data_IF_015899979140
#
_entry.id   IF_015899979140
#
_cell.length_a   1.000
_cell.length_b   1.000
_cell.length_c   1.000
_cell.angle_alpha   90.00
_cell.angle_beta   90.00
_cell.angle_gamma   90.00
#
_symmetry.space_group_name_H-M   'P 1'
#
loop_
_entity.id
_entity.type
_entity.pdbx_description
1 polymer ?
#
# COMPACT_ATOMS: atom_id res chain seq x y z
N UNK A 1 12.96 -49.17 60.08
CA UNK A 1 12.34 -47.75 60.17
C UNK A 1 11.96 -47.77 58.55
N UNK A 2 12.77 -48.77 57.44
CA UNK A 2 12.74 -48.84 56.19
C UNK A 2 10.74 -48.63 55.93
N UNK A 3 10.09 -49.48 56.33
CA UNK A 3 8.44 -49.42 56.01
C UNK A 3 7.23 -48.67 55.83
N UNK A 4 8.10 -47.34 56.95
CA UNK A 4 6.69 -46.19 56.94
C UNK A 4 7.81 -45.43 55.87
N UNK A 5 9.05 -45.07 55.87
CA UNK A 5 9.85 -44.37 54.16
C UNK A 5 8.58 -44.68 53.27
N UNK A 6 8.25 -45.92 52.77
CA UNK A 6 7.81 -46.14 51.48
C UNK A 6 6.42 -45.65 51.60
N UNK A 7 5.73 -46.15 52.90
CA UNK A 7 4.60 -45.61 52.74
C UNK A 7 4.10 -44.02 52.67
N UNK A 8 5.19 -43.53 53.21
CA UNK A 8 4.88 -41.97 52.88
C UNK A 8 5.83 -41.46 51.67
N UNK A 9 6.54 -41.77 51.03
CA UNK A 9 7.16 -41.43 49.43
C UNK A 9 6.01 -41.65 48.80
N UNK A 10 5.18 -42.70 49.05
CA UNK A 10 4.09 -42.92 47.87
C UNK A 10 2.87 -42.04 47.93
N UNK A 11 2.58 -41.65 48.84
CA UNK A 11 2.16 -40.05 49.70
C UNK A 11 2.75 -39.00 49.36
N UNK A 12 3.70 -39.20 49.31
CA UNK A 12 4.59 -37.87 49.05
C UNK A 12 4.63 -36.84 47.53
N UNK A 13 4.13 -37.39 45.93
CA UNK A 13 3.46 -36.95 45.06
C UNK A 13 2.20 -35.99 45.77
N UNK A 14 1.39 -36.44 46.46
CA UNK A 14 -0.29 -35.81 46.88
C UNK A 14 -0.01 -35.09 47.63
N UNK A 15 0.93 -34.93 48.64
CA UNK A 15 1.20 -34.14 49.13
C UNK A 15 1.81 -32.85 48.75
N UNK A 16 2.60 -33.04 47.81
CA UNK A 16 3.69 -32.19 47.10
C UNK A 16 2.55 -30.91 45.89
N UNK A 17 1.37 -31.66 45.76
CA UNK A 17 0.28 -31.05 45.12
C UNK A 17 -0.95 -30.79 45.94
N UNK A 18 -0.71 -30.52 47.25
CA UNK A 18 -1.78 -30.24 48.05
C UNK A 18 -2.82 -30.90 47.76
N UNK A 19 -2.71 -32.61 47.44
CA UNK A 19 -4.19 -33.41 47.48
C UNK A 19 -4.35 -34.47 48.51
N UNK A 20 -3.00 -34.27 48.89
CA UNK A 20 -3.42 -34.65 50.33
C UNK A 20 -4.45 -34.53 51.23
N UNK A 21 -5.45 -35.55 51.80
CA UNK A 21 -6.39 -35.06 52.95
C UNK A 21 -5.15 -34.70 54.19
N UNK A 22 -6.46 -33.75 55.02
CA UNK A 22 -5.53 -33.25 56.45
C UNK A 22 -4.75 -33.84 57.24
N UNK A 23 -5.49 -35.46 57.40
CA UNK A 23 -4.87 -36.13 58.43
C UNK A 23 -3.98 -37.11 57.95
N UNK A 24 -4.08 -36.96 56.35
CA UNK A 24 -2.56 -37.66 56.05
C UNK A 24 -0.81 -36.84 55.43
N UNK A 25 -1.36 -35.71 55.65
CA UNK A 25 -0.52 -34.17 55.38
C UNK A 25 0.10 -34.15 57.29
N UNK A 26 -1.03 -34.30 58.33
CA UNK A 26 0.07 -34.52 59.18
C UNK A 26 1.00 -35.06 59.71
N UNK A 27 0.51 -36.52 59.50
CA UNK A 27 1.54 -37.81 59.48
C UNK A 27 2.53 -38.02 58.39
N UNK A 28 2.47 -37.16 57.06
CA UNK A 28 3.42 -37.04 56.57
C UNK A 28 4.54 -35.92 57.06
N UNK A 29 4.16 -34.69 57.34
CA UNK A 29 4.83 -33.49 58.04
C UNK A 29 5.37 -33.89 59.27
N UNK A 30 4.80 -35.12 60.79
CA UNK A 30 5.02 -35.36 61.65
C UNK A 30 6.62 -36.10 61.20
N UNK A 31 6.69 -37.17 60.01
CA UNK A 31 7.92 -37.93 59.92
C UNK A 31 8.55 -37.56 59.09
N UNK A 32 8.60 -36.59 58.53
CA UNK A 32 9.43 -35.05 58.03
C UNK A 32 10.23 -34.33 58.58
N UNK A 33 9.52 -34.45 59.76
CA UNK A 33 10.67 -33.40 61.03
C UNK A 33 11.46 -34.63 61.87
N UNK A 34 11.51 -35.90 61.27
CA UNK A 34 12.31 -36.93 61.70
C UNK A 34 13.70 -37.29 61.04
N UNK A 35 13.34 -37.68 59.50
CA UNK A 35 14.02 -38.54 58.57
C UNK A 35 14.00 -37.17 57.56
N UNK A 36 15.84 -37.15 57.13
CA UNK A 36 16.04 -36.32 56.11
C UNK A 36 16.06 -36.89 54.57
N UNK A 37 16.63 -38.06 54.28
CA UNK A 37 16.25 -38.97 53.32
C UNK A 37 14.93 -38.63 52.90
N UNK A 38 13.91 -38.32 53.44
CA UNK A 38 12.22 -38.03 52.97
C UNK A 38 12.04 -36.44 52.62
N UNK A 39 12.40 -35.56 53.52
CA UNK A 39 12.81 -34.53 52.64
C UNK A 39 13.38 -33.81 51.61
N UNK A 40 14.67 -35.12 51.09
CA UNK A 40 15.68 -34.43 50.36
C UNK A 40 14.27 -35.50 49.24
N UNK A 41 13.99 -36.34 48.94
CA UNK A 41 12.97 -36.69 48.09
C UNK A 41 11.86 -35.97 47.57
N UNK A 42 10.87 -35.19 48.83
CA UNK A 42 10.24 -34.32 48.74
C UNK A 42 10.41 -33.29 47.92
N UNK A 43 11.36 -32.68 47.84
CA UNK A 43 12.52 -31.49 47.41
C UNK A 43 12.52 -32.02 45.82
N UNK A 44 12.94 -33.17 45.42
CA UNK A 44 13.30 -33.56 44.28
C UNK A 44 11.98 -33.41 43.59
N UNK A 45 10.35 -33.89 44.32
CA UNK A 45 9.33 -34.05 43.64
C UNK A 45 9.13 -32.48 43.48
N UNK A 46 8.74 -31.34 44.51
CA UNK A 46 8.77 -29.82 44.48
C UNK A 46 9.12 -29.42 42.79
N UNK A 47 10.64 -29.98 43.13
CA UNK A 47 11.43 -29.38 41.75
C UNK A 47 10.83 -29.72 40.61
N UNK A 48 10.49 -30.85 40.51
CA UNK A 48 9.93 -31.45 39.04
C UNK A 48 8.27 -31.14 38.87
N UNK A 49 7.40 -30.66 40.15
CA UNK A 49 6.03 -30.05 39.73
C UNK A 49 5.99 -28.86 39.27
N UNK A 50 7.20 -27.82 39.41
CA UNK A 50 7.65 -26.42 39.21
C UNK A 50 8.01 -26.50 37.82
N UNK A 51 8.78 -27.19 37.50
CA UNK A 51 9.25 -27.73 36.26
C UNK A 51 8.43 -27.67 34.92
N UNK A 52 7.43 -28.76 35.87
CA UNK A 52 6.43 -28.74 34.64
C UNK A 52 5.05 -27.69 34.60
N UNK A 53 5.21 -27.19 35.60
CA UNK A 53 4.49 -25.73 35.94
C UNK A 53 4.55 -24.73 34.86
N UNK A 54 6.04 -24.77 34.87
CA UNK A 54 6.54 -23.52 34.04
C UNK A 54 7.05 -24.00 32.88
N UNK A 55 7.07 -25.55 32.49
CA UNK A 55 6.93 -26.01 31.00
C UNK A 55 5.99 -25.57 30.34
N UNK A 56 4.14 -25.65 30.91
CA UNK A 56 3.16 -25.75 30.80
C UNK A 56 2.70 -24.71 30.69
N UNK A 57 2.51 -23.86 31.01
CA UNK A 57 2.63 -22.14 31.04
C UNK A 57 3.22 -21.87 30.10
N UNK A 58 4.50 -21.49 29.69
CA UNK A 58 5.40 -21.33 29.50
C UNK A 58 5.15 -21.86 27.63
N UNK A 59 4.33 -23.23 27.41
CA UNK A 59 4.37 -23.61 26.36
C UNK A 59 2.93 -23.42 25.91
N UNK A 60 1.92 -23.16 26.76
CA UNK A 60 0.33 -22.79 26.62
C UNK A 60 0.76 -21.17 26.02
N UNK A 61 1.24 -20.19 26.52
CA UNK A 61 1.28 -18.66 26.69
C UNK A 61 2.85 -18.68 24.99
N UNK A 62 3.32 -19.70 24.32
CA UNK A 62 3.94 -19.33 23.19
C UNK A 62 3.26 -19.91 22.05
N UNK A 63 1.93 -20.96 22.45
CA UNK A 63 1.04 -21.25 21.50
C UNK A 63 0.12 -20.08 21.26
N UNK A 64 -0.31 -19.43 21.97
CA UNK A 64 -1.42 -18.31 22.17
C UNK A 64 -0.60 -17.18 21.54
N UNK A 65 0.49 -17.12 21.63
CA UNK A 65 1.29 -15.74 20.65
C UNK A 65 1.21 -16.01 19.65
N UNK A 66 1.92 -17.57 19.47
CA UNK A 66 2.05 -17.63 17.86
C UNK A 66 0.90 -17.77 17.10
N UNK A 67 -0.85 -18.09 17.77
CA UNK A 67 -2.12 -17.73 16.95
C UNK A 67 -2.27 -16.66 17.14
N UNK A 68 -2.37 -15.64 17.65
CA UNK A 68 -2.57 -14.48 17.83
C UNK A 68 -1.36 -13.40 16.71
N UNK A 69 -0.09 -13.87 16.63
CA UNK A 69 0.57 -13.35 15.60
C UNK A 69 -0.04 -13.80 14.34
N UNK A 70 -0.75 -15.02 14.14
CA UNK A 70 -1.20 -15.59 12.89
C UNK A 70 -2.73 -14.97 12.66
N UNK A 71 -3.31 -14.52 14.04
CA UNK A 71 -4.31 -13.80 13.41
C UNK A 71 -3.83 -12.58 12.89
N UNK A 72 -3.22 -11.77 13.77
CA UNK A 72 -2.56 -10.33 13.17
C UNK A 72 -2.37 -10.28 11.25
N UNK A 73 -1.38 -11.30 11.20
CA UNK A 73 -0.67 -11.43 9.90
C UNK A 73 -2.08 -11.67 8.79
N UNK A 74 -3.32 -12.11 9.10
CA UNK A 74 -4.44 -12.43 8.32
C UNK A 74 -4.86 -11.02 8.11
N UNK A 75 -5.54 -10.64 9.49
CA UNK A 75 -5.58 -9.29 9.73
C UNK A 75 -5.21 -8.24 8.55
N UNK A 76 -3.58 -8.05 8.61
CA UNK A 76 -2.72 -7.04 7.66
C UNK A 76 -3.27 -7.28 6.32
N UNK A 77 -3.33 -8.72 6.06
CA UNK A 77 -3.19 -9.30 4.72
C UNK A 77 -4.59 -8.40 3.81
N UNK A 78 -5.61 -9.01 4.57
CA UNK A 78 -7.29 -8.07 4.32
C UNK A 78 -7.12 -6.64 4.09
N UNK A 79 -6.47 -6.59 5.17
CA UNK A 79 -6.80 -5.18 5.62
C UNK A 79 -5.62 -4.00 4.37
N UNK A 80 -4.81 -4.62 3.87
CA UNK A 80 -3.74 -3.94 3.04
C UNK A 80 -4.56 -4.47 1.57
N UNK A 81 -4.84 -5.99 1.56
CA UNK A 81 -6.32 -5.42 0.31
C UNK A 81 -7.33 -5.28 0.13
N UNK A 82 -8.18 -4.50 0.91
CA UNK A 82 -9.12 -3.68 0.85
C UNK A 82 -8.82 -1.99 0.44
N UNK A 83 -7.70 -2.28 0.79
CA UNK A 83 -6.74 -0.78 0.77
C UNK A 83 -6.53 -0.42 -1.06
N UNK A 84 -5.99 -2.06 -1.14
CA UNK A 84 -5.95 -1.82 -2.76
C UNK A 84 -6.84 -1.58 -3.53
N UNK A 85 -8.16 -2.26 -3.03
CA UNK A 85 -9.41 -1.65 -3.87
C UNK A 85 -10.02 -0.54 -3.69
N UNK A 86 -9.55 0.19 -2.66
CA UNK A 86 -10.04 1.68 -2.13
C UNK A 86 -9.58 2.99 -2.96
N UNK A 87 -8.02 2.47 -3.22
CA UNK A 87 -7.13 3.15 -3.99
C UNK A 87 -7.13 3.04 -5.26
N UNK A 88 -7.38 2.44 -5.73
CA UNK A 88 -7.66 1.64 -7.58
C UNK A 88 -9.17 2.21 -7.68
N UNK A 89 -10.26 2.36 -6.71
CA UNK A 89 -11.74 2.82 -7.00
C UNK A 89 -11.66 4.11 -6.73
N UNK A 90 -10.74 5.14 -6.51
CA UNK A 90 -10.55 6.36 -6.13
C UNK A 90 -9.59 6.67 -7.05
N UNK A 91 -8.62 6.14 -7.27
CA UNK A 91 -7.87 6.19 -8.82
C UNK A 91 -8.63 6.39 -10.14
N UNK A 92 -9.48 5.33 -10.34
CA UNK A 92 -10.39 5.61 -11.54
C UNK A 92 -11.09 6.79 -11.45
N UNK A 93 -12.39 6.83 -9.99
CA UNK A 93 -12.86 8.03 -9.91
C UNK A 93 -12.65 9.48 -10.45
N UNK A 94 -10.98 9.53 -9.82
CA UNK A 94 -10.60 10.94 -9.88
C UNK A 94 -9.76 10.83 -11.15
N UNK A 95 -9.89 10.15 -12.47
CA UNK A 95 -9.57 10.01 -13.92
C UNK A 95 -9.72 11.33 -14.31
N UNK A 96 -9.23 11.85 -14.90
CA UNK A 96 -9.44 12.98 -15.26
C UNK A 96 -10.09 12.64 -17.24
N UNK A 97 -11.33 12.75 -17.28
CA UNK A 97 -12.27 12.81 -18.55
C UNK A 97 -12.00 13.93 -19.23
N UNK A 98 -11.46 14.04 -20.55
CA UNK A 98 -10.62 15.39 -21.03
C UNK A 98 -12.24 15.54 -21.69
N UNK A 99 -12.43 17.06 -21.80
CA UNK A 99 -13.67 17.49 -22.69
C UNK A 99 -13.32 18.18 -24.27
N UNK A 100 -13.81 17.78 -24.79
CA UNK A 100 -13.67 18.52 -26.59
C UNK A 100 -14.14 19.93 -26.31
N UNK A 101 -13.15 20.43 -27.14
CA UNK A 101 -13.70 21.85 -26.99
C UNK A 101 -15.04 22.05 -26.98
N UNK A 102 -15.98 23.29 -26.78
CA UNK A 102 -17.02 23.63 -26.98
C UNK A 102 -17.02 24.90 -26.12
N UNK A 103 -17.66 26.25 -27.01
CA UNK A 103 -18.37 27.10 -26.78
C UNK A 103 -18.86 27.21 -25.17
N UNK A 104 -19.64 25.83 -24.79
CA UNK A 104 -20.56 25.68 -23.57
C UNK A 104 -19.03 25.31 -22.74
N UNK A 105 -18.03 24.89 -22.67
CA UNK A 105 -17.19 24.35 -21.76
C UNK A 105 -15.86 25.39 -21.25
N UNK A 106 -15.88 26.11 -22.24
CA UNK A 106 -14.65 27.16 -22.36
C UNK A 106 -15.19 28.84 -23.06
N UNK A 107 -15.26 29.50 -22.35
CA UNK A 107 -15.29 30.67 -23.61
C UNK A 107 -14.49 31.64 -22.94
N UNK A 108 -13.99 32.51 -24.10
CA UNK A 108 -12.67 33.09 -24.26
C UNK A 108 -13.89 34.65 -24.58
N UNK A 109 -13.53 35.47 -23.51
CA UNK A 109 -13.78 36.78 -23.67
C UNK A 109 -12.42 38.22 -23.30
N UNK A 110 -12.37 38.87 -24.54
CA UNK A 110 -11.49 39.94 -24.36
C UNK A 110 -11.96 41.35 -23.92
N UNK A 111 -11.90 41.91 -22.73
CA UNK A 111 -12.36 43.20 -21.89
C UNK A 111 -11.67 44.52 -22.72
N UNK A 112 -12.46 45.77 -22.05
CA UNK A 112 -12.09 46.71 -22.82
C UNK A 112 -10.58 47.31 -22.37
N UNK A 113 -10.13 46.83 -21.71
CA UNK A 113 -8.73 47.15 -20.85
C UNK A 113 -7.79 46.39 -21.71
N UNK A 114 -8.29 45.66 -22.60
CA UNK A 114 -7.25 44.31 -23.00
C UNK A 114 -6.82 43.22 -22.45
N UNK A 115 -7.74 43.08 -21.38
CA UNK A 115 -7.71 42.13 -19.92
C UNK A 115 -8.27 40.85 -20.79
N UNK A 116 -7.68 39.39 -21.05
CA UNK A 116 -7.98 38.31 -21.33
C UNK A 116 -8.13 37.48 -20.31
N UNK A 117 -9.98 36.72 -20.69
CA UNK A 117 -10.06 35.67 -19.36
C UNK A 117 -11.02 34.55 -20.38
N UNK A 118 -10.63 33.34 -19.08
CA UNK A 118 -11.38 32.25 -19.62
C UNK A 118 -12.47 32.00 -18.71
N UNK A 119 -13.72 31.82 -18.93
CA UNK A 119 -14.95 31.32 -17.99
C UNK A 119 -14.61 29.90 -18.66
N UNK A 120 -15.07 28.80 -17.20
CA UNK A 120 -15.16 27.60 -17.38
C UNK A 120 -16.41 27.48 -16.88
N UNK A 121 -16.99 26.54 -17.33
CA UNK A 121 -18.41 25.71 -17.35
C UNK A 121 -17.88 25.26 -15.72
N UNK A 122 -19.29 25.32 -15.40
CA UNK A 122 -19.75 24.42 -13.99
C UNK A 122 -19.53 23.21 -13.88
N UNK A 123 -19.49 22.89 -15.21
CA UNK A 123 -19.10 21.16 -15.42
C UNK A 123 -17.88 20.69 -15.09
N UNK A 124 -16.84 21.51 -15.35
CA UNK A 124 -15.38 21.07 -15.35
C UNK A 124 -14.81 20.79 -14.12
N UNK A 125 -13.74 19.72 -13.87
CA UNK A 125 -13.54 19.54 -12.73
C UNK A 125 -12.16 20.27 -12.40
N UNK A 126 -11.31 20.34 -13.01
CA UNK A 126 -10.61 21.12 -13.61
C UNK A 126 -9.73 21.71 -15.04
N UNK A 127 -8.47 22.44 -14.70
CA UNK A 127 -8.17 22.54 -16.53
C UNK A 127 -6.88 22.93 -15.62
N UNK A 128 -5.76 22.38 -16.88
CA UNK A 128 -4.83 22.56 -17.62
C UNK A 128 -4.25 24.04 -17.94
N UNK A 129 -3.18 25.16 -17.88
CA UNK A 129 -3.15 26.11 -18.52
C UNK A 129 -1.34 26.42 -18.75
N UNK A 130 -0.39 26.23 -19.73
CA UNK A 130 0.74 26.46 -19.75
C UNK A 130 0.86 27.34 -21.20
N UNK A 131 1.82 28.28 -21.22
CA UNK A 131 2.21 29.21 -21.82
C UNK A 131 3.59 28.97 -23.04
N UNK A 132 3.93 29.46 -23.90
CA UNK A 132 5.18 29.42 -24.63
C UNK A 132 5.42 30.91 -24.79
N UNK A 133 6.49 31.44 -25.01
CA UNK A 133 6.61 32.83 -25.31
C UNK A 133 7.41 32.85 -26.39
N UNK A 134 6.44 33.67 -27.73
CA UNK A 134 6.71 33.43 -28.93
C UNK A 134 8.54 33.81 -29.05
N UNK A 135 9.35 33.80 -30.39
CA UNK A 135 10.68 33.70 -30.69
C UNK A 135 10.89 35.07 -30.65
N UNK A 136 10.10 35.91 -30.69
CA UNK A 136 10.55 37.39 -30.94
C UNK A 136 10.50 37.94 -29.22
N UNK A 137 9.47 37.41 -28.45
CA UNK A 137 9.69 37.66 -27.11
C UNK A 137 8.58 38.88 -26.68
N UNK A 138 7.82 39.06 -27.94
CA UNK A 138 6.79 39.68 -27.62
C UNK A 138 5.24 39.13 -28.52
N UNK A 139 4.46 38.59 -26.94
CA UNK A 139 3.99 37.81 -27.06
C UNK A 139 3.84 36.34 -26.19
N UNK A 140 2.24 35.52 -25.70
CA UNK A 140 2.72 34.56 -25.17
C UNK A 140 1.16 34.19 -26.13
N UNK A 141 1.57 32.62 -26.55
CA UNK A 141 0.67 31.59 -26.98
C UNK A 141 0.16 30.66 -25.36
N UNK A 142 -1.03 30.89 -25.44
CA UNK A 142 -1.25 29.48 -24.25
C UNK A 142 -1.98 28.20 -24.90
N UNK A 143 -1.39 27.27 -24.04
CA UNK A 143 -2.73 25.96 -23.98
C UNK A 143 -2.96 25.32 -23.09
N UNK A 144 -3.89 25.01 -23.50
CA UNK A 144 -5.50 25.05 -22.28
C UNK A 144 -5.88 23.76 -22.49
N UNK A 145 -6.16 22.89 -21.31
CA UNK A 145 -7.06 21.67 -21.62
C UNK A 145 -7.73 21.90 -20.28
N UNK A 146 -9.53 21.00 -20.47
CA UNK A 146 -10.00 21.03 -20.05
C UNK A 146 -10.59 19.62 -19.09
N UNK A 147 -11.10 19.39 -17.86
CA UNK A 147 -11.11 17.95 -17.58
C UNK A 147 -12.25 17.68 -16.61
N UNK A 148 -13.09 16.82 -16.82
CA UNK A 148 -14.34 16.39 -15.97
C UNK A 148 -13.47 15.12 -15.01
N UNK A 149 -14.00 14.50 -14.03
CA UNK A 149 -14.18 13.50 -12.99
C UNK A 149 -15.56 12.37 -12.87
N UNK A 150 -15.35 11.37 -12.82
CA UNK A 150 -16.33 10.61 -12.87
C UNK A 150 -16.74 11.02 -11.30
N UNK A 151 -15.76 11.30 -10.58
CA UNK A 151 -16.45 11.70 -9.14
C UNK A 151 -17.11 13.30 -9.03
N UNK A 152 -16.64 14.08 -9.73
CA UNK A 152 -17.07 15.30 -9.67
C UNK A 152 -18.87 15.39 -10.45
N UNK A 153 -18.66 14.61 -11.63
CA UNK A 153 -19.85 14.15 -11.90
C UNK A 153 -21.28 13.61 -10.80
N UNK A 154 -20.57 12.87 -9.90
CA UNK A 154 -21.15 12.42 -9.13
C UNK A 154 -21.77 12.94 -8.07
N UNK A 155 -20.99 13.54 -7.20
CA UNK A 155 -20.80 14.48 -6.24
C UNK A 155 -20.97 15.86 -6.19
N UNK A 156 -20.45 16.69 -7.36
CA UNK A 156 -20.15 17.97 -7.16
C UNK A 156 -20.68 18.99 -8.07
N UNK A 157 -21.98 18.68 -8.62
CA UNK A 157 -22.77 19.08 -9.49
C UNK A 157 -23.72 20.80 -9.45
N UNK A 158 -22.62 21.55 -8.19
CA UNK A 158 -23.09 22.76 -7.95
C UNK A 158 -21.94 24.02 -7.39
N UNK A 159 -20.86 23.60 -8.52
CA UNK A 159 -19.84 24.81 -8.38
C UNK A 159 -20.21 25.99 -9.25
N UNK A 160 -19.58 27.28 -9.10
CA UNK A 160 -20.24 28.16 -9.96
C UNK A 160 -19.39 28.53 -10.73
N UNK A 161 -19.54 28.74 -12.41
CA UNK A 161 -18.15 29.26 -13.37
C UNK A 161 -16.84 29.67 -12.41
N UNK A 162 -15.88 28.70 -13.35
CA UNK A 162 -14.62 29.27 -13.12
C UNK A 162 -14.15 30.36 -13.70
N UNK A 163 -13.19 31.50 -13.49
CA UNK A 163 -13.11 32.96 -14.71
C UNK A 163 -11.28 32.92 -14.07
N UNK A 164 -10.57 32.57 -14.99
CA UNK A 164 -9.09 32.83 -15.06
C UNK A 164 -8.69 33.98 -15.65
N UNK A 165 -7.55 34.36 -15.14
CA UNK A 165 -7.33 36.06 -16.09
C UNK A 165 -6.01 35.48 -16.67
N UNK A 166 -5.35 35.45 -18.00
CA UNK A 166 -4.72 35.50 -18.89
C UNK A 166 -3.10 36.29 -18.31
N UNK A 167 -3.59 37.21 -18.77
CA UNK A 167 -2.78 38.27 -18.66
C UNK A 167 -2.69 39.44 -17.43
N UNK A 168 -2.64 38.82 -16.08
CA UNK A 168 -2.74 39.80 -14.99
C UNK A 168 -1.73 40.61 -14.90
N UNK A 169 -0.60 40.63 -15.86
CA UNK A 169 0.16 41.80 -15.92
C UNK A 169 0.37 42.81 -16.80
N UNK A 170 -0.53 42.82 -17.72
CA UNK A 170 -0.73 43.53 -19.11
C UNK A 170 0.45 42.41 -20.08
N UNK A 171 0.33 41.73 -20.28
CA UNK A 171 1.08 40.46 -21.47
C UNK A 171 0.32 40.66 -22.64
N UNK A 172 0.70 40.11 -23.50
CA UNK A 172 0.08 40.64 -24.69
C UNK A 172 -0.23 38.74 -24.96
N UNK A 173 -1.44 38.38 -25.11
CA UNK A 173 -2.10 37.44 -25.65
C UNK A 173 -2.32 37.45 -27.07
N UNK A 174 -1.53 36.31 -27.72
CA UNK A 174 -1.31 36.04 -28.83
C UNK A 174 -2.02 35.11 -29.57
N UNK A 175 -2.60 34.07 -28.76
CA UNK A 175 -3.62 32.95 -29.23
C UNK A 175 -3.33 31.98 -28.21
N UNK A 176 -4.79 31.11 -27.69
CA UNK A 176 -5.03 30.32 -27.12
C UNK A 176 -5.25 28.98 -27.72
N UNK A 177 -4.82 28.20 -27.60
CA UNK A 177 -5.07 26.95 -28.45
C UNK A 177 -5.99 25.61 -27.29
N UNK A 178 -6.69 25.38 -27.66
CA UNK A 178 -7.15 24.19 -27.25
C UNK A 178 -6.74 22.75 -27.26
N UNK A 179 -6.72 22.11 -26.26
CA UNK A 179 -6.12 20.87 -26.82
C UNK A 179 -7.02 19.61 -26.65
N UNK A 180 -7.42 18.83 -28.11
CA UNK A 180 -8.15 18.12 -28.53
C UNK A 180 -8.04 16.39 -28.41
N UNK A 181 -8.50 15.53 -27.43
CA UNK A 181 -7.84 14.26 -26.96
C UNK A 181 -8.23 13.18 -28.21
N UNK A 182 -8.26 13.54 -29.65
CA UNK A 182 -9.03 13.36 -30.33
C UNK A 182 -8.01 12.95 -31.58
N UNK A 183 -6.36 12.67 -30.95
CA UNK A 183 -5.46 12.54 -32.09
C UNK A 183 -5.84 13.67 -32.71
N UNK A 184 -6.35 14.89 -32.97
CA UNK A 184 -6.37 16.18 -33.79
C UNK A 184 -5.42 17.42 -33.24
N UNK A 185 -5.15 18.14 -33.95
CA UNK A 185 -4.20 18.91 -34.03
C UNK A 185 -4.95 20.19 -32.56
N UNK A 186 -4.25 20.72 -31.90
CA UNK A 186 -4.89 21.50 -31.01
C UNK A 186 -5.84 23.04 -31.43
N UNK A 187 -6.84 22.95 -30.84
CA UNK A 187 -7.43 23.98 -31.93
C UNK A 187 -6.62 25.22 -31.52
N UNK A 188 -7.14 26.37 -32.10
CA UNK A 188 -7.04 27.66 -32.09
C UNK A 188 -8.38 28.29 -31.53
N UNK A 189 -8.91 28.67 -30.21
CA UNK A 189 -10.01 29.04 -29.99
C UNK A 189 -9.67 31.22 -29.29
N UNK A 190 -8.77 31.50 -29.70
CA UNK A 190 -8.57 32.59 -29.72
C UNK A 190 -7.30 33.35 -30.24
N UNK A 191 -7.21 33.99 -31.04
CA UNK A 191 -6.22 34.91 -31.41
C UNK A 191 -6.34 36.50 -32.36
N UNK A 192 -4.96 37.37 -31.72
CA UNK A 192 -4.60 38.35 -32.00
C UNK A 192 -3.97 38.39 -32.36
N UNK A 193 -3.45 38.29 -34.15
CA UNK A 193 -3.32 38.82 -34.97
C UNK A 193 -2.06 37.44 -35.21
N UNK A 194 -1.75 37.28 -36.43
CA UNK A 194 -0.98 36.38 -37.24
C UNK A 194 -1.92 34.73 -37.14
N UNK A 195 -2.35 34.19 -37.96
CA UNK A 195 -2.14 32.97 -38.11
C UNK A 195 -0.93 31.91 -37.62
N UNK A 196 -1.14 31.74 -36.76
CA UNK A 196 -0.60 30.88 -35.66
C UNK A 196 -0.84 29.33 -36.43
N UNK A 197 -0.73 29.27 -37.58
CA UNK A 197 -0.59 28.01 -38.47
C UNK A 197 0.63 26.80 -37.85
N UNK A 198 0.33 26.51 -36.16
CA UNK A 198 0.66 25.47 -36.13
C UNK A 198 0.05 24.54 -34.99
N UNK A 199 -0.48 23.37 -35.25
CA UNK A 199 -1.25 22.36 -34.43
C UNK A 199 -0.08 21.98 -34.03
N UNK A 200 -0.03 22.31 -32.68
CA UNK A 200 0.85 21.46 -31.41
C UNK A 200 0.34 19.86 -31.71
N UNK A 201 1.18 18.99 -31.06
CA UNK A 201 0.69 17.74 -30.33
C UNK A 201 1.17 17.61 -29.28
N UNK A 202 0.65 17.78 -28.34
CA UNK A 202 0.87 16.97 -27.02
C UNK A 202 1.27 15.15 -27.23
N UNK A 203 2.36 14.66 -26.70
CA UNK A 203 2.67 13.46 -27.48
C UNK A 203 2.31 12.55 -25.97
N UNK A 204 1.83 11.23 -25.75
CA UNK A 204 1.34 10.92 -24.73
C UNK A 204 2.88 10.29 -23.63
N UNK A 205 3.05 10.43 -22.61
CA UNK A 205 4.15 10.13 -21.92
C UNK A 205 4.59 8.82 -22.03
N UNK A 206 5.34 8.03 -22.53
CA UNK A 206 5.91 6.59 -22.78
C UNK A 206 6.77 6.45 -21.28
N UNK A 207 6.47 7.09 -20.46
CA UNK A 207 8.09 7.06 -19.18
C UNK A 207 7.76 6.00 -18.28
N UNK A 208 6.60 5.83 -18.20
CA UNK A 208 5.55 4.72 -17.41
C UNK A 208 6.09 3.47 -17.94
N UNK A 209 5.83 3.35 -19.24
CA UNK A 209 6.18 2.01 -19.65
C UNK A 209 7.62 1.17 -19.47
N UNK A 210 8.95 2.28 -19.78
CA UNK A 210 9.70 2.11 -19.59
C UNK A 210 10.35 1.78 -17.95
N UNK A 211 9.94 2.31 -17.08
CA UNK A 211 9.59 1.54 -15.92
C UNK A 211 8.92 0.31 -14.97
N UNK A 212 7.92 -0.05 -16.41
CA UNK A 212 7.23 -1.55 -16.10
C UNK A 212 8.06 -2.45 -17.28
N UNK A 213 9.11 -1.81 -18.26
CA UNK A 213 9.98 -3.29 -18.56
C UNK A 213 11.03 -3.43 -17.78
N UNK A 214 11.71 -2.26 -17.16
CA UNK A 214 12.57 -2.75 -15.99
C UNK A 214 12.41 -3.18 -15.14
N UNK A 215 11.39 -3.24 -14.48
CA UNK A 215 10.80 -4.11 -13.33
C UNK A 215 10.57 -5.04 -13.47
N UNK A 216 10.33 -5.80 -15.04
CA UNK A 216 9.71 -6.89 -15.39
C UNK A 216 11.59 -7.21 -15.48
N UNK A 217 12.38 -6.88 -16.06
CA UNK A 217 13.99 -7.27 -16.09
C UNK A 217 14.43 -7.60 -14.50
N UNK A 218 14.21 -6.40 -13.78
CA UNK A 218 14.22 -7.38 -12.30
C UNK A 218 13.86 -8.39 -11.82
N UNK A 219 12.60 -8.10 -11.89
CA UNK A 219 11.76 -9.46 -11.85
C UNK A 219 12.22 -10.84 -12.02
N UNK A 220 12.80 -11.05 -13.24
CA UNK A 220 13.50 -12.35 -14.01
C UNK A 220 14.78 -12.34 -13.18
N UNK A 221 15.64 -11.42 -13.11
CA UNK A 221 17.08 -11.55 -12.49
C UNK A 221 17.14 -11.21 -11.46
N UNK A 222 16.40 -10.91 -10.21
CA UNK A 222 16.38 -11.58 -8.40
C UNK A 222 15.39 -12.71 -8.51
N UNK A 223 14.10 -13.08 -9.30
CA UNK A 223 13.36 -14.47 -9.40
C UNK A 223 14.89 -16.04 -9.83
N UNK A 224 15.86 -15.83 -10.92
CA UNK A 224 16.44 -16.62 -11.14
C UNK A 224 17.45 -16.74 -9.96
N UNK A 225 17.59 -15.63 -9.30
CA UNK A 225 18.91 -15.95 -7.91
C UNK A 225 18.09 -16.26 -6.68
N UNK A 226 17.18 -16.15 -6.87
CA UNK A 226 16.36 -16.64 -5.88
C UNK A 226 16.19 -18.09 -5.75
N UNK A 227 15.91 -18.94 -7.03
CA UNK A 227 15.73 -19.94 -6.99
C UNK A 227 17.36 -20.93 -7.11
N UNK A 228 18.54 -20.22 -7.44
CA UNK A 228 19.42 -21.04 -7.42
C UNK A 228 20.35 -20.80 -6.26
N UNK A 229 19.72 -19.54 -5.05
CA UNK A 229 20.46 -19.34 -3.82
C UNK A 229 19.71 -20.18 -3.09
N UNK A 230 18.06 -21.14 -3.52
CA UNK A 230 16.99 -21.29 -2.52
C UNK A 230 17.19 -22.28 -1.16
N UNK A 231 18.32 -22.96 -1.58
CA UNK A 231 19.19 -24.01 -0.81
C UNK A 231 19.56 -23.35 0.68
N UNK A 232 20.28 -21.92 0.56
CA UNK A 232 20.41 -21.11 2.10
C UNK A 232 19.24 -20.49 2.45
N UNK A 233 18.88 -20.62 3.51
CA UNK A 233 17.68 -19.94 4.12
C UNK A 233 17.52 -19.01 4.34
N UNK A 234 19.16 -18.45 4.63
CA UNK A 234 18.97 -16.48 5.27
C UNK A 234 19.46 -16.52 3.86
N UNK A 235 19.63 -16.48 3.12
CA UNK A 235 19.53 -15.72 1.19
C UNK A 235 18.50 -15.87 1.05
N UNK A 236 17.62 -17.08 1.11
CA UNK A 236 16.30 -17.31 0.68
C UNK A 236 15.30 -16.22 0.97
N UNK A 237 15.12 -15.85 1.75
CA UNK A 237 14.84 -15.01 2.87
C UNK A 237 14.77 -13.07 2.71
N UNK A 238 16.10 -13.41 2.42
CA UNK A 238 16.89 -11.63 1.50
C UNK A 238 15.98 -11.83 0.13
N UNK A 239 16.27 -12.60 -0.25
CA UNK A 239 16.08 -12.72 -2.11
C UNK A 239 14.74 -12.59 -2.36
N UNK A 240 13.97 -13.02 -1.47
CA UNK A 240 12.63 -13.51 -1.83
C UNK A 240 11.82 -12.04 -1.23
N UNK A 241 12.47 -11.42 -0.58
CA UNK A 241 11.57 -9.89 -0.52
C UNK A 241 12.23 -9.04 -1.23
N UNK A 242 13.64 -9.18 -1.80
CA UNK A 242 14.21 -8.37 -3.07
C UNK A 242 13.65 -8.88 -4.55
N UNK A 243 13.03 -10.23 -4.65
CA UNK A 243 11.93 -10.32 -5.63
C UNK A 243 10.23 -10.33 -5.63
N UNK A 244 10.08 -9.89 -4.54
CA UNK A 244 8.74 -8.99 -4.11
C UNK A 244 8.57 -7.89 -4.63
N UNK A 245 9.87 -6.89 -4.10
CA UNK A 245 9.66 -5.57 -4.83
C UNK A 245 9.24 -4.85 -6.50
N UNK A 246 9.82 -6.09 -7.57
CA UNK A 246 9.70 -5.44 -8.71
C UNK A 246 7.71 -6.19 -8.84
N UNK A 247 7.53 -7.42 -8.24
CA UNK A 247 6.89 -7.95 -8.36
C UNK A 247 5.15 -7.15 -7.92
N UNK A 248 5.49 -6.35 -6.82
CA UNK A 248 4.31 -5.16 -6.17
C UNK A 248 4.34 -4.15 -7.16
N UNK A 249 5.08 -4.08 -7.71
CA UNK A 249 5.62 -2.47 -8.93
C UNK A 249 4.31 -3.05 -10.39
N UNK A 250 4.87 -4.43 -10.50
CA UNK A 250 4.00 -4.48 -11.92
C UNK A 250 2.69 -4.97 -11.62
N UNK A 251 2.74 -5.46 -10.65
CA UNK A 251 0.72 -5.47 -9.89
C UNK A 251 0.01 -4.19 -9.65
N UNK A 252 0.93 -3.31 -9.28
CA UNK A 252 0.77 -2.01 -9.16
C UNK A 252 0.01 -0.97 -10.36
N UNK A 253 1.30 -0.85 -11.23
CA UNK A 253 1.16 -0.91 -12.85
C UNK A 253 -0.07 -1.19 -13.22
N UNK A 254 -0.05 -2.88 -13.55
CA UNK A 254 -1.37 -3.31 -14.19
C UNK A 254 -2.51 -2.87 -13.31
N UNK A 255 -2.97 -2.51 -12.14
CA UNK A 255 -3.73 -2.15 -11.37
C UNK A 255 -4.39 -0.94 -12.23
N UNK A 256 -3.31 0.06 -11.94
CA UNK A 256 -3.91 1.37 -12.23
C UNK A 256 -3.70 1.80 -13.85
N UNK A 257 -3.19 1.33 -14.74
CA UNK A 257 -2.76 1.79 -16.29
C UNK A 257 -3.34 0.57 -17.25
N UNK A 258 -3.39 -0.86 -16.43
CA UNK A 258 -4.20 -2.24 -17.66
C UNK A 258 -2.88 -2.13 -18.30
N UNK A 259 -2.97 -2.77 -19.45
CA UNK A 259 -1.74 -3.27 -20.48
C UNK A 259 -1.65 -2.25 -21.57
N UNK A 260 -2.46 -0.90 -21.84
CA UNK A 260 -2.36 0.12 -23.20
C UNK A 260 -1.48 0.87 -22.36
N UNK A 261 -1.39 1.34 -20.65
CA UNK A 261 -0.24 2.12 -20.28
C UNK A 261 -0.14 3.45 -21.11
N UNK A 262 -0.77 4.07 -21.92
CA UNK A 262 -1.29 5.39 -22.49
C UNK A 262 -1.61 6.33 -20.91
N UNK A 263 -0.88 7.14 -20.54
CA UNK A 263 -1.10 7.80 -19.44
C UNK A 263 -0.66 9.43 -19.59
N UNK A 264 -1.90 10.57 -19.86
CA UNK A 264 -1.50 11.99 -19.96
C UNK A 264 -0.89 12.62 -18.91
N UNK A 265 -1.58 12.17 -17.47
CA UNK A 265 -0.71 11.88 -16.49
C UNK A 265 0.24 11.26 -15.52
N UNK A 266 1.32 11.90 -16.00
CA UNK A 266 2.23 10.89 -15.66
C UNK A 266 2.82 10.12 -13.97
N UNK A 267 3.06 12.02 -13.67
CA UNK A 267 3.11 12.08 -12.55
C UNK A 267 2.00 11.30 -11.13
N UNK A 268 0.52 11.76 -11.51
CA UNK A 268 -0.59 11.10 -10.71
C UNK A 268 -0.67 9.77 -11.13
N UNK A 269 -0.25 9.06 -11.65
CA UNK A 269 -0.34 7.66 -12.24
C UNK A 269 0.83 7.24 -11.39
N UNK A 270 2.10 7.26 -11.60
CA UNK A 270 3.29 7.10 -11.20
C UNK A 270 2.89 7.18 -9.53
N UNK A 271 2.52 8.02 -8.90
CA UNK A 271 1.69 8.33 -7.35
C UNK A 271 1.09 7.19 -7.31
N UNK A 272 0.36 7.08 -7.79
CA UNK A 272 -0.45 5.99 -7.59
C UNK A 272 -0.44 4.61 -7.69
N UNK A 273 0.40 4.17 -8.39
CA UNK A 273 0.95 2.97 -9.12
C UNK A 273 2.45 2.74 -7.63
N UNK A 274 2.85 3.74 -6.72
CA UNK A 274 3.67 3.20 -6.18
C UNK A 274 3.03 2.81 -4.36
N UNK A 275 1.59 3.42 -4.74
CA UNK A 275 1.11 3.79 -3.42
C UNK A 275 0.45 2.10 -3.64
N UNK A 276 -0.18 1.74 -4.45
CA UNK A 276 -0.44 -0.11 -4.66
C UNK A 276 0.26 -0.48 -5.02
N UNK A 277 1.50 -0.51 -4.78
CA UNK A 277 2.67 -1.03 -5.30
C UNK A 277 3.40 -1.38 -3.73
N UNK A 278 3.07 -0.43 -2.59
CA UNK A 278 3.50 -0.20 -0.95
C UNK A 278 2.36 -1.70 -0.50
N UNK A 279 1.54 -1.26 -0.48
CA UNK A 279 0.54 -2.15 -0.17
C UNK A 279 0.51 -3.59 -0.83
N UNK A 280 0.08 -3.86 -2.12
CA UNK A 280 1.13 -5.31 -2.24
C UNK A 280 2.24 -6.28 -1.57
N UNK A 281 3.15 -4.86 -1.75
CA UNK A 281 4.65 -5.76 -0.90
C UNK A 281 4.19 -5.92 0.55
N UNK A 282 3.70 -5.28 1.33
CA UNK A 282 2.87 -5.37 2.58
C UNK A 282 2.54 -6.71 2.75
N UNK A 283 1.52 -6.95 1.98
CA UNK A 283 0.94 -8.02 1.72
C UNK A 283 1.55 -8.78 1.12
N UNK A 284 2.57 -9.35 0.60
CA UNK A 284 2.89 -10.56 0.15
C UNK A 284 4.01 -10.70 0.81
N UNK A 285 4.81 -10.10 2.14
CA UNK A 285 6.18 -10.05 3.10
C UNK A 285 5.06 -11.04 4.02
N UNK A 286 3.91 -9.63 4.47
CA UNK A 286 2.63 -10.51 5.82
C UNK A 286 2.22 -12.13 5.14
N UNK A 287 2.00 -12.06 4.13
CA UNK A 287 1.52 -13.94 3.43
C UNK A 287 2.76 -14.63 3.42
N UNK A 288 4.01 -14.22 3.05
CA UNK A 288 5.04 -15.28 3.27
C UNK A 288 5.29 -15.89 4.61
N UNK A 289 5.23 -14.61 5.29
CA UNK A 289 5.38 -14.88 6.88
C UNK A 289 4.50 -15.47 7.50
N UNK A 290 2.96 -15.53 7.27
CA UNK A 290 1.85 -16.77 7.37
C UNK A 290 2.70 -18.27 6.90
N UNK A 291 3.13 -17.90 5.72
CA UNK A 291 3.48 -19.65 5.50
C UNK A 291 4.35 -19.90 5.78
N UNK A 292 4.93 -19.88 5.74
CA UNK A 292 6.18 -19.60 6.99
C UNK A 292 6.07 -20.28 8.61
N UNK A 293 5.44 -20.06 9.19
CA UNK A 293 4.53 -19.80 10.61
C UNK A 293 4.15 -20.95 10.41
N UNK A 294 3.25 -21.24 9.10
CA UNK A 294 2.55 -22.62 9.01
C UNK A 294 3.79 -24.15 8.31
N UNK A 295 4.37 -23.77 8.21
CA UNK A 295 5.16 -24.84 7.65
C UNK A 295 6.61 -25.17 9.16
N UNK A 296 6.42 -24.61 9.81
CA UNK A 296 6.93 -24.99 11.33
C UNK A 296 5.58 -25.50 12.19
N UNK A 297 4.94 -26.08 11.59
CA UNK A 297 3.82 -26.39 12.99
C UNK A 297 3.84 -28.03 11.99
N UNK A 298 3.92 -28.62 10.90
CA UNK A 298 4.43 -29.90 10.40
C UNK A 298 5.74 -30.48 10.60
N UNK A 299 6.68 -29.95 11.24
CA UNK A 299 7.88 -30.43 11.29
C UNK A 299 7.99 -30.68 13.28
#
# INVERSE_FOLDING_TARGET
MSNQCAVIRDLMPLYAESMASKASAEIIEEHLAGCQSCRDYLNEIRQSVSNLKDTDTSALRQMKKRLQRRKMLVIIVTLMLTMVVITTVIAYLTAPDYLPYSSEVVAVSELDDGTVQLIFDESIAGYDLSYITNKNGVGREYSLTAWNTTWNKWFQRHRSNQITILNPNGEKVEAVFYYQTNDQPDLLIYSKGTESSGGQMTLPRLVLNLYFMLAIGFLIISGIAWLVFRRNRMIENILSKITFLPAAYIAGHLVITGFNATTYHSFRDFIAILLVMFLFYVALISAQAFVRSNRRIKQ
#
